data_IF_159420818859
#
_entry.id   IF_159420818859
#
_cell.length_a   1.000
_cell.length_b   1.000
_cell.length_c   1.000
_cell.angle_alpha   90.00
_cell.angle_beta   90.00
_cell.angle_gamma   90.00
#
_symmetry.space_group_name_H-M   'P 1'
#
loop_
_entity.id
_entity.type
_entity.pdbx_description
1 polymer ?
#
# COMPACT_ATOMS: atom_id res chain seq x y z
N UNK A 1 -1.97 -0.92 -27.90
CA UNK A 1 -2.03 -1.26 -26.45
C UNK A 1 -0.67 -0.30 -25.97
N UNK A 2 -1.25 -0.01 -24.66
CA UNK A 2 -0.73 1.17 -23.61
C UNK A 2 0.32 -0.04 -23.39
N UNK A 3 1.08 -0.60 -23.27
CA UNK A 3 2.64 -1.56 -21.80
C UNK A 3 2.03 -0.82 -20.71
N UNK A 4 1.99 -1.75 -19.73
CA UNK A 4 2.13 -1.10 -18.55
C UNK A 4 3.40 -1.54 -18.37
N UNK A 5 4.66 -0.76 -17.39
CA UNK A 5 5.49 -0.87 -17.27
C UNK A 5 5.29 -1.19 -15.53
N UNK A 6 6.96 -1.39 -14.99
CA UNK A 6 7.00 -1.67 -13.63
C UNK A 6 6.89 -0.76 -13.01
N UNK A 7 7.52 0.62 -13.64
CA UNK A 7 7.15 1.95 -12.72
C UNK A 7 5.46 2.18 -12.37
N UNK A 8 4.71 1.86 -13.27
CA UNK A 8 3.81 2.51 -13.31
C UNK A 8 2.83 1.68 -11.93
N UNK A 9 3.61 -0.08 -12.47
CA UNK A 9 2.85 -1.01 -11.09
C UNK A 9 3.76 -0.12 -9.55
N UNK A 10 4.94 -0.03 -9.55
CA UNK A 10 5.32 0.46 -8.20
C UNK A 10 4.55 2.19 -7.60
N UNK A 11 4.50 2.88 -9.21
CA UNK A 11 3.42 3.66 -8.68
C UNK A 11 2.01 3.46 -7.92
N UNK A 12 1.46 2.49 -8.73
CA UNK A 12 0.18 2.06 -8.33
C UNK A 12 0.22 1.61 -6.75
N UNK A 13 1.25 0.62 -6.46
CA UNK A 13 1.35 0.03 -4.91
C UNK A 13 1.75 1.09 -3.97
N UNK A 14 2.96 2.02 -3.95
CA UNK A 14 2.89 2.46 -3.38
C UNK A 14 1.61 3.71 -3.03
N UNK A 15 0.78 3.87 -4.03
CA UNK A 15 -0.54 4.55 -3.53
C UNK A 15 -1.49 3.85 -2.95
N UNK A 16 -1.81 2.96 -3.43
CA UNK A 16 -2.46 1.96 -2.42
C UNK A 16 -1.91 1.72 -1.25
N UNK A 17 -0.50 1.20 -0.90
CA UNK A 17 -0.12 0.81 0.11
C UNK A 17 0.08 1.77 1.32
N UNK A 18 0.15 2.88 0.72
CA UNK A 18 0.41 4.20 1.43
C UNK A 18 -1.09 5.46 1.61
N UNK A 19 -2.28 4.48 0.93
CA UNK A 19 -3.48 5.48 1.12
C UNK A 19 -4.26 5.23 2.35
N UNK A 20 -4.43 6.39 3.19
CA UNK A 20 -4.99 5.91 4.35
C UNK A 20 -6.79 5.30 4.48
N UNK A 21 -6.94 4.76 5.15
CA UNK A 21 -8.56 3.56 4.67
C UNK A 21 -9.29 3.43 5.66
N UNK A 22 -10.54 3.99 5.60
CA UNK A 22 -11.45 4.18 6.52
C UNK A 22 -11.56 3.17 7.58
N UNK A 23 -11.80 1.60 7.08
CA UNK A 23 -11.86 0.58 7.45
C UNK A 23 -10.68 0.40 8.44
N UNK A 24 -9.61 0.92 7.95
CA UNK A 24 -8.40 0.53 9.30
C UNK A 24 -8.46 1.80 10.39
N UNK A 25 -9.29 2.65 10.76
CA UNK A 25 -9.28 3.82 11.51
C UNK A 25 -8.40 4.94 10.92
N UNK A 26 -8.50 4.82 9.19
CA UNK A 26 -7.39 5.79 8.75
C UNK A 26 -6.03 5.42 8.98
N UNK A 27 -5.45 4.56 9.24
CA UNK A 27 -4.16 4.08 8.63
C UNK A 27 -3.76 3.94 7.44
N UNK A 28 -2.81 3.68 7.07
CA UNK A 28 -2.03 3.13 5.74
C UNK A 28 -1.94 1.53 6.14
N UNK A 29 -2.36 0.96 5.32
CA UNK A 29 -1.94 -0.65 5.13
C UNK A 29 -0.59 -0.81 5.33
N UNK A 30 0.46 -0.41 4.82
CA UNK A 30 1.93 -0.06 4.87
C UNK A 30 2.10 -0.50 6.39
N UNK A 31 1.71 0.54 7.22
CA UNK A 31 1.89 0.72 8.30
C UNK A 31 1.46 -0.26 9.74
N UNK A 32 0.03 -0.68 9.51
CA UNK A 32 -0.67 -2.20 9.66
C UNK A 32 0.17 -3.53 9.41
N UNK A 33 0.71 -3.72 7.92
CA UNK A 33 1.57 -4.61 8.05
C UNK A 33 2.80 -4.75 8.60
N UNK A 34 3.11 -3.44 8.81
CA UNK A 34 4.82 -3.74 9.33
C UNK A 34 4.46 -4.13 11.21
N UNK A 35 3.08 -3.12 11.65
CA UNK A 35 2.78 -3.54 12.85
C UNK A 35 2.86 -5.22 13.12
N UNK A 36 1.79 -5.71 12.56
CA UNK A 36 1.74 -7.11 12.11
C UNK A 36 3.13 -8.17 12.33
N UNK A 37 3.83 -8.05 11.39
CA UNK A 37 5.07 -8.26 11.05
C UNK A 37 6.17 -8.49 11.99
N UNK A 38 6.34 -7.20 13.16
CA UNK A 38 6.76 -7.29 14.23
C UNK A 38 6.04 -7.90 15.53
N UNK A 39 4.93 -8.22 15.33
CA UNK A 39 4.51 -8.70 16.66
C UNK A 39 4.16 -10.20 16.47
N UNK A 40 4.64 -10.84 15.10
CA UNK A 40 5.18 -12.30 14.83
C UNK A 40 6.19 -12.84 15.12
#
# INVERSE_FOLDING_TARGET
MRTVTDDDIQFAQSRINNRPKKCLGFKQPAVIFKEMAMAA
#
